data_IF_439083203488
#
_entry.id   IF_439083203488
#
_cell.length_a   1.000
_cell.length_b   1.000
_cell.length_c   1.000
_cell.angle_alpha   90.00
_cell.angle_beta   90.00
_cell.angle_gamma   90.00
#
_symmetry.space_group_name_H-M   'P 1'
#
loop_
_entity.id
_entity.type
_entity.pdbx_description
1 polymer ?
#
# COMPACT_ATOMS: atom_id res chain seq x y z
N UNK A 1 -4.06 1.03 19.19
CA UNK A 1 -3.00 0.37 17.47
C UNK A 1 -1.93 0.89 17.37
N UNK A 2 -0.82 -0.24 16.95
CA UNK A 2 0.79 0.18 16.87
C UNK A 2 0.97 -0.32 15.55
N UNK A 3 1.83 0.02 14.70
CA UNK A 3 2.19 -0.22 13.66
C UNK A 3 3.82 -0.07 13.50
N UNK A 4 4.70 -1.63 13.77
CA UNK A 4 6.04 -1.52 14.06
C UNK A 4 6.14 -0.41 15.52
N UNK A 5 6.91 0.48 15.83
CA UNK A 5 7.50 1.05 16.46
C UNK A 5 6.28 2.67 16.63
N UNK A 6 5.41 2.64 15.89
CA UNK A 6 4.42 3.68 15.33
C UNK A 6 3.57 4.22 16.23
N UNK A 7 3.27 4.04 17.64
CA UNK A 7 1.81 4.25 18.44
C UNK A 7 0.83 5.31 17.68
N UNK A 8 -0.37 5.03 17.30
CA UNK A 8 -1.13 5.53 16.25
C UNK A 8 -2.72 5.70 17.54
N UNK A 9 -2.40 5.44 19.07
CA UNK A 9 -3.93 5.37 19.33
C UNK A 9 -5.32 4.13 19.84
N UNK A 10 -6.21 4.35 20.09
CA UNK A 10 -7.28 3.08 20.36
C UNK A 10 -7.72 3.27 18.83
N UNK A 11 -8.40 3.87 18.23
CA UNK A 11 -9.24 4.02 17.38
C UNK A 11 -8.48 5.30 16.12
N UNK A 12 -7.83 4.97 15.32
CA UNK A 12 -6.91 5.83 14.51
C UNK A 12 -7.57 5.52 13.50
N UNK A 13 -7.67 7.12 12.51
CA UNK A 13 -8.27 7.12 11.43
C UNK A 13 -7.22 7.67 10.16
N UNK A 14 -7.07 6.87 9.06
CA UNK A 14 -6.24 7.04 8.37
C UNK A 14 -6.66 7.39 6.76
N UNK A 15 -6.18 8.79 6.37
CA UNK A 15 -6.36 9.00 5.01
C UNK A 15 -5.98 8.03 3.74
N UNK A 16 -6.85 7.15 3.53
CA UNK A 16 -6.30 6.02 2.28
C UNK A 16 -5.53 6.69 1.00
N UNK A 17 -4.54 5.44 0.68
CA UNK A 17 -3.61 6.28 -0.93
C UNK A 17 -5.24 6.55 -1.91
N UNK A 18 -5.35 7.42 -2.46
CA UNK A 18 -6.05 7.65 -3.83
C UNK A 18 -4.98 8.63 -5.01
N UNK A 19 -5.03 7.83 -5.93
CA UNK A 19 -4.07 8.56 -7.50
C UNK A 19 -4.72 10.25 -7.59
N UNK A 20 -4.25 10.83 -7.97
CA UNK A 20 -4.39 12.50 -7.96
C UNK A 20 -5.69 12.58 -7.09
N UNK A 21 -5.80 12.61 -6.10
CA UNK A 21 -6.15 12.87 -4.65
C UNK A 21 -5.55 13.49 -3.57
N UNK A 22 -4.70 12.42 -3.03
CA UNK A 22 -3.90 12.65 -1.67
C UNK A 22 -2.21 13.35 -2.31
N UNK A 23 -2.47 14.58 -2.61
CA UNK A 23 -1.37 15.20 -2.90
C UNK A 23 -1.19 15.94 -1.51
N UNK A 24 -0.02 17.08 -1.39
CA UNK A 24 1.20 16.90 -0.30
C UNK A 24 -0.47 18.01 0.76
N UNK A 25 -1.20 19.09 -0.05
CA UNK A 25 -2.16 19.70 0.11
C UNK A 25 -3.11 19.05 0.82
N UNK A 26 -3.34 18.10 0.05
CA UNK A 26 -4.65 17.32 0.28
C UNK A 26 -4.47 16.70 1.99
N UNK A 27 -3.71 16.10 1.96
CA UNK A 27 -2.50 15.12 3.34
C UNK A 27 -2.61 16.15 4.29
N UNK A 28 -2.60 17.30 4.00
CA UNK A 28 -1.82 18.44 5.11
C UNK A 28 -3.95 19.14 5.93
N UNK A 29 -4.03 18.92 4.77
CA UNK A 29 -5.78 19.33 5.18
C UNK A 29 -6.37 17.74 6.23
N UNK A 30 -6.67 16.95 5.69
CA UNK A 30 -6.88 15.77 6.57
C UNK A 30 -6.11 15.61 7.66
N UNK A 31 -4.87 15.67 8.15
CA UNK A 31 -4.22 15.78 9.15
C UNK A 31 -4.76 17.11 9.77
N UNK A 32 -5.05 18.39 9.98
CA UNK A 32 -5.46 19.33 10.66
C UNK A 32 -6.79 19.10 10.66
N UNK A 33 -7.50 17.68 9.93
CA UNK A 33 -8.55 17.69 10.71
C UNK A 33 -9.14 16.42 11.41
N UNK A 34 -7.79 15.58 11.59
CA UNK A 34 -7.75 14.36 12.44
C UNK A 34 -7.40 13.41 11.88
N UNK A 35 -7.12 13.30 11.31
CA UNK A 35 -6.50 12.13 10.50
C UNK A 35 -4.80 11.86 11.14
N UNK A 36 -5.03 10.74 11.56
CA UNK A 36 -3.91 10.20 12.62
C UNK A 36 -2.56 9.63 11.73
N UNK A 37 -3.05 9.06 10.59
CA UNK A 37 -2.14 9.03 9.54
C UNK A 37 -2.44 9.31 8.04
N UNK A 38 -1.46 9.77 7.43
CA UNK A 38 -1.70 9.77 5.59
C UNK A 38 -0.64 9.17 5.05
N UNK A 39 -1.37 8.89 4.00
CA UNK A 39 -0.92 8.29 2.51
C UNK A 39 -0.63 8.59 1.63
N UNK A 40 0.54 8.78 0.85
CA UNK A 40 0.85 9.75 -0.32
C UNK A 40 -0.28 8.70 -1.65
N UNK A 41 0.13 9.45 -2.43
CA UNK A 41 -0.54 8.85 -3.95
C UNK A 41 0.05 7.66 -4.14
N UNK A 42 0.02 6.76 -4.55
CA UNK A 42 0.71 5.52 -5.30
C UNK A 42 1.99 5.58 -6.25
N UNK A 43 2.89 5.15 -6.08
CA UNK A 43 4.24 5.09 -7.09
C UNK A 43 4.39 3.70 -7.79
N UNK A 44 4.35 4.07 -8.66
CA UNK A 44 4.97 2.88 -9.62
C UNK A 44 6.49 2.59 -9.21
N UNK A 45 6.59 1.19 -8.76
CA UNK A 45 8.13 0.74 -8.85
C UNK A 45 9.00 0.97 -10.30
N UNK A 46 8.35 0.51 -10.99
CA UNK A 46 9.12 0.85 -12.54
C UNK A 46 9.58 2.19 -13.07
N UNK A 47 8.71 2.89 -12.60
CA UNK A 47 8.69 4.46 -13.05
C UNK A 47 9.60 5.22 -12.41
N UNK A 48 9.89 4.85 -10.57
CA UNK A 48 10.54 5.16 -9.68
C UNK A 48 12.19 4.80 -10.29
N UNK A 49 12.34 3.32 -10.19
CA UNK A 49 13.72 2.96 -10.63
C UNK A 49 13.95 3.57 -11.58
N UNK A 50 13.61 4.04 -12.70
CA UNK A 50 14.12 4.91 -13.69
C UNK A 50 13.74 6.69 -13.64
N UNK A 51 13.95 7.31 -12.56
CA UNK A 51 14.27 8.45 -12.07
C UNK A 51 13.23 9.52 -13.12
N UNK A 52 11.95 8.77 -13.08
CA UNK A 52 10.47 9.75 -13.74
C UNK A 52 10.42 10.97 -12.96
N UNK A 53 10.64 11.98 -13.15
CA UNK A 53 10.77 13.09 -11.98
C UNK A 53 9.01 13.55 -11.51
N UNK A 54 8.17 13.20 -12.38
CA UNK A 54 6.52 13.50 -11.82
C UNK A 54 6.63 12.27 -10.61
N UNK A 55 7.12 10.87 -10.70
CA UNK A 55 7.07 10.02 -9.34
C UNK A 55 7.93 10.41 -8.80
N UNK A 56 9.13 10.99 -8.76
CA UNK A 56 9.73 11.23 -7.73
C UNK A 56 9.22 12.46 -7.25
N UNK A 57 8.58 13.18 -7.31
CA UNK A 57 7.58 14.45 -6.69
C UNK A 57 6.65 13.49 -5.87
N UNK A 58 6.41 12.46 -6.06
CA UNK A 58 5.39 11.72 -5.27
C UNK A 58 5.84 11.69 -3.79
N UNK A 59 7.28 10.84 -3.39
CA UNK A 59 7.53 10.87 -2.46
C UNK A 59 7.99 12.31 -1.84
N UNK A 60 7.51 13.33 -1.90
CA UNK A 60 7.88 14.69 -1.61
C UNK A 60 6.90 14.35 -0.01
N UNK A 61 7.52 14.36 1.18
CA UNK A 61 6.56 14.35 2.46
C UNK A 61 7.24 15.34 3.47
N UNK A 62 6.57 16.25 4.63
CA UNK A 62 6.89 16.67 5.16
C UNK A 62 6.87 16.63 6.91
N UNK A 63 7.19 17.09 7.54
CA UNK A 63 7.37 16.63 8.96
C UNK A 63 5.75 16.45 9.50
N UNK A 64 4.98 17.67 9.47
CA UNK A 64 3.51 18.16 9.63
C UNK A 64 2.81 16.87 8.99
N UNK A 65 2.94 15.63 8.20
CA UNK A 65 1.97 14.68 7.66
C UNK A 65 2.07 14.03 8.59
N UNK A 66 3.44 13.69 9.42
CA UNK A 66 3.81 12.69 10.20
C UNK A 66 2.57 11.93 11.49
N UNK A 67 2.35 11.02 11.67
CA UNK A 67 3.15 9.84 10.60
C UNK A 67 2.55 9.55 9.21
N UNK A 68 3.33 9.32 8.19
CA UNK A 68 3.41 9.26 6.95
C UNK A 68 4.00 8.02 5.83
N UNK A 69 3.10 7.36 5.22
CA UNK A 69 3.50 6.30 4.34
C UNK A 69 3.10 6.64 3.26
N UNK A 70 4.40 6.33 2.73
CA UNK A 70 4.38 6.06 1.16
C UNK A 70 4.31 4.51 0.39
N UNK A 71 3.04 5.06 -0.77
CA UNK A 71 2.39 3.29 -0.70
C UNK A 71 3.12 3.05 -2.47
N UNK A 72 3.95 1.92 -2.58
CA UNK A 72 4.68 1.90 -3.74
C UNK A 72 3.65 0.66 -4.30
N UNK A 73 3.61 0.12 -6.10
CA UNK A 73 2.90 -0.86 -6.74
C UNK A 73 4.33 -1.39 -7.38
N UNK A 74 4.17 -2.48 -8.30
CA UNK A 74 5.15 -3.01 -8.69
C UNK A 74 4.43 -5.07 -8.91
N UNK A 75 5.09 -5.30 -10.20
CA UNK A 75 4.96 -7.01 -10.04
C UNK A 75 6.26 -7.73 -10.49
N UNK A 76 7.05 -7.53 -10.44
CA UNK A 76 8.55 -7.85 -11.10
C UNK A 76 9.66 -7.63 -8.88
N UNK A 77 10.34 -8.75 -8.73
CA UNK A 77 10.48 -8.65 -7.36
C UNK A 77 11.98 -7.27 -7.14
N UNK A 78 12.41 -7.61 -8.42
CA UNK A 78 13.83 -6.75 -8.03
C UNK A 78 13.39 -5.60 -8.01
N UNK A 79 12.65 -5.05 -8.97
CA UNK A 79 12.26 -3.27 -9.34
C UNK A 79 11.44 -2.88 -8.25
N UNK A 80 10.66 -4.24 -7.18
CA UNK A 80 9.98 -3.62 -5.76
C UNK A 80 11.55 -3.32 -4.78
N UNK A 81 11.74 -4.40 -4.85
CA UNK A 81 13.65 -4.17 -3.67
C UNK A 81 13.83 -2.58 -4.07
N UNK A 82 14.27 -2.38 -5.09
CA UNK A 82 15.13 -1.53 -5.58
C UNK A 82 14.22 -0.29 -5.13
N UNK A 83 12.80 0.00 -5.50
CA UNK A 83 12.00 1.21 -5.33
C UNK A 83 11.65 1.40 -4.04
N UNK A 84 11.64 -0.06 -3.23
CA UNK A 84 11.18 0.28 -1.39
C UNK A 84 12.77 1.04 -0.97
N UNK A 85 14.07 0.86 -1.33
CA UNK A 85 15.50 1.17 -1.15
C UNK A 85 15.02 2.87 -1.16
N UNK A 86 14.99 3.39 -2.46
CA UNK A 86 14.19 4.46 -2.85
C UNK A 86 13.94 5.42 -1.98
N UNK A 87 12.29 4.54 -1.87
CA UNK A 87 11.47 4.92 -0.92
C UNK A 87 11.59 4.96 1.07
N UNK A 88 12.63 4.44 1.21
CA UNK A 88 13.56 4.47 2.74
C UNK A 88 14.17 5.57 2.66
N UNK A 89 15.20 6.37 1.65
CA UNK A 89 16.12 7.28 1.89
C UNK A 89 14.88 8.80 1.81
N UNK A 90 13.81 8.53 1.42
CA UNK A 90 12.94 9.78 1.46
C UNK A 90 12.52 9.70 3.07
N UNK A 91 12.61 8.56 3.26
CA UNK A 91 12.32 8.66 4.95
C UNK A 91 10.88 8.78 5.49
N UNK A 92 9.71 7.97 4.69
CA UNK A 92 8.88 7.91 5.55
C UNK A 92 8.74 7.16 6.91
N UNK A 93 7.89 7.41 7.34
CA UNK A 93 7.47 6.25 9.07
C UNK A 93 7.01 5.28 8.20
N UNK A 94 6.51 4.51 7.01
CA UNK A 94 6.13 3.27 6.76
C UNK A 94 5.74 3.45 5.43
N UNK A 95 6.68 2.40 5.05
CA UNK A 95 6.62 1.55 3.16
C UNK A 95 5.49 0.82 3.43
N UNK A 96 4.23 1.23 2.35
CA UNK A 96 2.48 0.47 1.87
C UNK A 96 3.10 -0.38 0.55
N UNK A 97 2.79 -1.65 0.57
CA UNK A 97 2.56 -2.15 -0.88
C UNK A 97 0.93 -1.94 -1.33
N UNK A 98 1.27 -1.61 -2.30
CA UNK A 98 -0.62 -1.63 -3.14
C UNK A 98 -0.66 -2.87 -3.88
N UNK A 99 -1.91 -3.75 -3.39
CA UNK A 99 -1.99 -5.05 -3.60
C UNK A 99 -3.86 -4.80 -4.18
N UNK A 100 -4.01 -3.88 -4.43
CA UNK A 100 -5.72 -3.37 -4.29
C UNK A 100 -6.00 -2.59 -5.48
N UNK A 101 -5.62 -1.68 -6.07
CA UNK A 101 -5.71 -0.88 -7.13
C UNK A 101 -6.48 -1.76 -8.16
N UNK A 102 -7.50 -1.88 -8.61
CA UNK A 102 -8.21 -2.71 -9.31
C UNK A 102 -8.12 -2.36 -11.30
N UNK A 103 -7.82 -0.64 -11.31
CA UNK A 103 -7.78 0.00 -12.51
C UNK A 103 -7.01 -1.16 -13.51
N UNK A 104 -7.88 -1.45 -14.79
CA UNK A 104 -7.53 -1.56 -15.70
C UNK A 104 -5.68 -1.84 -16.06
N UNK A 105 -5.27 -0.42 -16.19
CA UNK A 105 -3.98 -0.05 -16.60
C UNK A 105 -2.82 -0.43 -15.68
N UNK A 106 -3.35 -0.79 -14.19
CA UNK A 106 -2.58 -1.55 -12.95
C UNK A 106 -2.63 -3.03 -12.80
N UNK A 107 -4.51 -3.40 -12.82
CA UNK A 107 -4.26 -4.57 -12.43
C UNK A 107 -4.28 -5.48 -13.54
N UNK A 108 -4.88 -5.35 -14.72
CA UNK A 108 -4.84 -5.80 -16.04
C UNK A 108 -3.30 -6.23 -16.69
N UNK A 109 -2.18 -5.36 -15.97
CA UNK A 109 -0.62 -5.75 -16.20
C UNK A 109 0.15 -6.63 -15.13
N UNK A 110 -0.53 -7.22 -14.45
CA UNK A 110 -0.47 -7.69 -13.17
C UNK A 110 0.11 -7.15 -11.77
N UNK A 111 -0.10 -6.47 -11.97
CA UNK A 111 0.49 -5.14 -10.95
C UNK A 111 -0.98 -4.92 -9.99
N UNK A 112 -0.49 -4.16 -8.81
CA UNK A 112 -1.86 -4.47 -7.77
C UNK A 112 -2.90 -5.14 -7.30
N UNK A 113 -3.93 -4.91 -7.50
CA UNK A 113 -5.30 -6.21 -7.45
C UNK A 113 -4.65 -7.34 -8.21
N UNK A 114 -4.00 -7.16 -9.63
CA UNK A 114 -3.64 -8.02 -10.21
C UNK A 114 -2.93 -9.57 -9.65
N UNK A 115 -2.47 -9.16 -8.77
CA UNK A 115 -1.30 -9.82 -7.86
C UNK A 115 -2.30 -10.87 -6.41
N UNK A 116 -3.60 -10.70 -7.17
CA UNK A 116 -4.75 -11.42 -6.26
C UNK A 116 -4.70 -12.59 -7.28
N UNK A 117 -4.33 -12.76 -8.27
CA UNK A 117 -4.72 -13.79 -9.36
C UNK A 117 -2.77 -14.83 -9.53
N UNK A 118 -1.80 -14.19 -8.85
CA UNK A 118 -0.32 -14.89 -8.24
C UNK A 118 0.00 -14.21 -7.14
N UNK A 119 -0.45 -15.10 -5.96
CA UNK A 119 -0.53 -15.27 -4.36
C UNK A 119 1.07 -15.70 -3.93
N UNK A 120 1.86 -16.89 -4.94
CA UNK A 120 3.18 -16.92 -4.68
C UNK A 120 4.15 -15.85 -5.02
N UNK A 121 3.99 -15.03 -6.21
CA UNK A 121 4.70 -13.66 -6.59
C UNK A 121 4.23 -12.50 -5.45
N UNK A 122 3.14 -12.49 -5.24
CA UNK A 122 2.55 -11.83 -4.21
C UNK A 122 3.44 -11.74 -2.70
N UNK A 123 3.85 -13.12 -2.26
CA UNK A 123 4.18 -13.35 -0.93
C UNK A 123 6.02 -13.13 -1.40
N UNK A 124 6.39 -13.94 -2.13
CA UNK A 124 7.73 -13.24 -2.61
C UNK A 124 8.47 -11.89 -2.75
N UNK A 125 7.49 -10.96 -3.49
CA UNK A 125 7.81 -9.56 -3.58
C UNK A 125 7.64 -8.81 -2.34
N UNK A 126 6.13 -9.52 -1.04
CA UNK A 126 6.62 -8.79 -0.11
C UNK A 126 7.37 -8.86 1.01
N UNK A 127 8.02 -10.33 1.08
CA UNK A 127 8.69 -10.61 1.87
C UNK A 127 10.35 -10.07 1.44
N UNK A 128 10.53 -10.08 0.12
CA UNK A 128 11.62 -9.72 -0.10
C UNK A 128 12.05 -7.86 0.03
N UNK A 129 10.73 -7.38 -0.03
CA UNK A 129 10.42 -5.59 0.21
C UNK A 129 10.76 -5.79 2.04
N UNK A 130 10.15 -6.78 2.85
CA UNK A 130 10.45 -6.59 3.87
C UNK A 130 11.65 -6.69 4.64
N UNK A 131 12.49 -7.74 3.72
CA UNK A 131 14.09 -7.53 3.96
C UNK A 131 14.73 -6.92 3.77
N UNK A 132 14.62 -6.54 2.45
CA UNK A 132 15.25 -4.87 2.09
C UNK A 132 15.41 -3.56 2.63
N UNK A 133 14.36 -3.48 3.73
CA UNK A 133 14.25 -2.05 4.28
C UNK A 133 14.04 -2.22 6.05
N UNK A 134 14.46 -1.24 6.98
CA UNK A 134 14.26 -1.23 8.15
C UNK A 134 13.12 -0.57 8.38
N UNK A 135 12.48 0.24 7.75
CA UNK A 135 11.56 1.10 7.96
C UNK A 135 9.85 -0.33 8.31
N UNK A 136 8.80 -0.22 8.45
CA UNK A 136 7.92 -0.89 9.13
C UNK A 136 7.24 -1.23 7.63
N UNK A 137 6.91 -2.46 6.99
CA UNK A 137 6.56 -2.46 5.78
C UNK A 137 4.56 -2.89 5.82
N UNK A 138 3.87 -2.45 5.42
CA UNK A 138 2.35 -2.86 5.13
C UNK A 138 1.96 -3.08 3.72
N UNK A 139 0.67 -3.57 4.06
CA UNK A 139 -0.08 -3.73 2.37
C UNK A 139 -1.13 -3.64 2.78
N UNK A 140 -1.84 -2.96 1.34
CA UNK A 140 -3.00 -3.07 1.16
C UNK A 140 -3.37 -3.35 0.15
N UNK A 141 -4.76 -4.37 0.45
CA UNK A 141 -5.58 -5.10 -0.91
C UNK A 141 -7.05 -4.83 -0.17
N UNK A 142 -7.37 -6.23 -1.40
CA UNK A 142 -8.61 -6.46 -1.76
C UNK A 142 -8.99 -7.78 -0.85
N UNK A 143 -10.64 -8.28 -0.71
CA UNK A 143 -11.11 -9.66 -0.45
C UNK A 143 -10.56 -10.31 -1.10
N UNK A 144 -10.20 -10.50 -2.17
CA UNK A 144 -9.86 -11.45 -3.45
C UNK A 144 -10.07 -10.92 -4.77
N UNK A 145 -10.48 -11.70 -5.70
CA UNK A 145 -10.68 -11.41 -7.37
C UNK A 145 -11.84 -11.16 -7.46
N UNK A 146 -12.32 -12.29 -7.53
CA UNK A 146 -14.26 -11.96 -7.23
C UNK A 146 -14.81 -12.48 -6.29
N UNK A 147 -16.33 -12.51 -6.49
CA UNK A 147 -16.95 -12.94 -5.18
C UNK A 147 -16.77 -15.13 -5.20
N UNK A 148 -16.45 -15.67 -6.13
CA UNK A 148 -15.89 -17.44 -6.04
C UNK A 148 -14.40 -17.08 -5.44
N UNK A 149 -13.48 -16.32 -5.10
CA UNK A 149 -11.78 -16.29 -5.11
C UNK A 149 -11.72 -14.79 -3.88
N UNK A 150 -12.74 -15.29 -2.97
CA UNK A 150 -13.11 -14.62 -1.39
C UNK A 150 -11.31 -15.15 -0.54
N UNK A 151 -10.18 -15.01 -0.64
CA UNK A 151 -8.89 -15.04 -0.44
C UNK A 151 -8.65 -14.76 1.26
N UNK A 152 -9.22 -13.83 1.69
CA UNK A 152 -8.44 -12.70 2.27
C UNK A 152 -7.79 -13.05 3.59
N UNK A 153 -8.78 -14.14 4.15
CA UNK A 153 -8.45 -14.49 5.61
C UNK A 153 -7.08 -15.89 5.80
N UNK A 154 -6.91 -16.24 4.72
CA UNK A 154 -5.63 -17.30 4.45
C UNK A 154 -4.72 -16.54 3.82
N UNK A 155 -4.61 -15.13 2.99
CA UNK A 155 -3.66 -14.67 2.80
C UNK A 155 -3.01 -13.67 3.45
N UNK A 156 -4.57 -13.24 4.79
CA UNK A 156 -3.72 -12.47 5.77
C UNK A 156 -2.71 -13.11 6.57
N UNK A 157 -2.83 -14.12 6.76
CA UNK A 157 -1.86 -15.18 7.71
C UNK A 157 -0.62 -15.12 6.87
N UNK A 158 -0.69 -15.63 5.74
CA UNK A 158 0.87 -15.62 4.88
C UNK A 158 1.10 -14.52 4.92
N UNK A 159 0.60 -13.16 4.76
CA UNK A 159 1.29 -12.51 4.68
C UNK A 159 1.81 -11.84 5.85
N UNK A 160 1.41 -11.92 6.80
CA UNK A 160 1.88 -12.10 7.98
C UNK A 160 3.19 -12.27 8.49
N UNK A 161 3.26 -14.46 7.92
CA UNK A 161 4.41 -14.86 7.54
C UNK A 161 5.36 -14.27 6.91
N UNK A 162 5.15 -13.34 5.93
CA UNK A 162 6.19 -12.16 5.38
C UNK A 162 6.57 -11.52 6.69
N UNK A 163 6.13 -10.97 7.50
CA UNK A 163 7.27 -9.92 8.36
C UNK A 163 6.18 -8.32 8.26
N UNK A 164 5.10 -8.66 7.04
CA UNK A 164 4.27 -6.82 7.57
C UNK A 164 4.03 -6.71 9.24
N UNK A 165 4.27 -5.08 9.16
CA UNK A 165 3.64 -4.57 10.89
C UNK A 165 2.53 -4.43 10.74
N UNK A 166 1.67 -4.75 9.63
CA UNK A 166 0.03 -4.14 9.48
C UNK A 166 -1.09 -4.65 7.99
N UNK A 167 -1.95 -5.17 7.98
CA UNK A 167 -2.75 -5.37 6.62
C UNK A 167 -3.59 -4.14 6.63
N UNK A 168 -4.22 -3.83 5.44
CA UNK A 168 -5.29 -3.16 5.28
C UNK A 168 -6.11 -3.82 4.14
N UNK A 169 -7.58 -3.76 4.94
CA UNK A 169 -8.40 -4.57 3.41
C UNK A 169 -9.28 -3.79 3.30
N UNK A 170 -9.82 -3.42 2.11
CA UNK A 170 -10.99 -2.87 1.39
C UNK A 170 -11.84 -4.24 0.92
N UNK A 171 -13.17 -3.95 1.89
CA UNK A 171 -14.24 -4.72 2.01
C UNK A 171 -14.60 -5.50 0.17
N UNK A 172 -14.19 -5.32 -0.53
CA UNK A 172 -14.49 -5.68 -1.93
C UNK A 172 -13.82 -6.37 -2.48
N UNK A 173 -14.13 -6.83 -3.50
CA UNK A 173 -13.46 -7.87 -4.47
C UNK A 173 -12.61 -6.94 -5.77
N UNK A 174 -11.66 -7.21 -6.49
CA UNK A 174 -10.89 -6.86 -7.64
C UNK A 174 -12.49 -6.30 -8.55
N UNK A 175 -13.33 -7.53 -8.73
CA UNK A 175 -14.35 -7.91 -9.75
C UNK A 175 -15.56 -6.74 -9.22
N UNK A 176 -15.37 -6.83 -8.17
CA UNK A 176 -16.38 -4.91 -7.71
C UNK A 176 -15.99 -3.98 -8.23
N UNK A 177 -15.11 -3.91 -7.80
CA UNK A 177 -14.22 -2.47 -8.29
C UNK A 177 -14.80 -1.75 -6.56
N UNK A 178 -15.55 -0.11 -7.28
CA UNK A 178 -16.45 0.35 -6.12
C UNK A 178 -17.85 -0.01 -5.85
N UNK A 179 -18.25 -0.36 -6.82
CA UNK A 179 -19.75 -0.47 -6.71
C UNK A 179 -19.77 -2.06 -5.87
N UNK A 180 -21.18 -1.71 -5.45
CA UNK A 180 -22.11 -2.88 -3.69
C UNK A 180 -21.74 -2.12 -2.89
N UNK A 181 -21.82 -2.72 -1.71
CA UNK A 181 -21.41 -2.55 -0.66
C UNK A 181 -19.77 -3.16 -0.25
N UNK A 182 -19.31 -2.79 0.96
CA UNK A 182 -18.05 -3.08 1.42
C UNK A 182 -18.65 -4.14 2.30
N UNK A 183 -17.42 -5.14 2.43
CA UNK A 183 -18.04 -7.02 3.47
C UNK A 183 -17.13 -6.23 4.92
N UNK A 184 -17.59 -5.82 5.86
CA UNK A 184 -16.39 -6.02 6.88
C UNK A 184 -16.89 -7.32 8.05
N UNK A 185 -17.45 -8.38 7.65
CA UNK A 185 -17.68 -9.56 7.28
C UNK A 185 -16.70 -10.59 8.02
N UNK A 186 -15.46 -10.39 7.27
CA UNK A 186 -14.70 -11.52 6.88
C UNK A 186 -13.80 -11.10 7.88
#
# INVERSE_FOLDING_TARGET
>A
MKIGHIDLGERPIFLAPMEDVTDPAFRLMCKKFGADMVYTEFVSADALIRSVSKTEQKLNISDEERPVAIQIYGKDTETMVEAARIVEEARPDILDINFGCPVKRVAGKGAGAGMLQNIPKMLEITRAVVDAVKIPVTVKTRLGWDANNKIIVELAEQLQDCGIAALTILGRTRAQMDTGEADGTV
#
